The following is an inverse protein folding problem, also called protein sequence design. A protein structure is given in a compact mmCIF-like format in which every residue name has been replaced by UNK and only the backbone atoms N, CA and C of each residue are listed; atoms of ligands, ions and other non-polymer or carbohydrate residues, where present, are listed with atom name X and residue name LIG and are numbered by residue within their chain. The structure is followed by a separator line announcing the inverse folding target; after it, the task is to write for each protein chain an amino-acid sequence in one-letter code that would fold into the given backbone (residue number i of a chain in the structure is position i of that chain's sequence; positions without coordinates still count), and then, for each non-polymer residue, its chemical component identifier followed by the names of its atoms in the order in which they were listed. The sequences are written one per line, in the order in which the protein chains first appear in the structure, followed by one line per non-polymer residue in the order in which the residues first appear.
data_IF_062386499588
#
_entry.id   IF_062386499588
#
_cell.length_a   1.000
_cell.length_b   1.000
_cell.length_c   1.000
_cell.angle_alpha   90.00
_cell.angle_beta   90.00
_cell.angle_gamma   90.00
#
_symmetry.space_group_name_H-M   'P 1'
#
loop_
_entity.id
_entity.type
_entity.pdbx_description
1 polymer ?
#
# COMPACT_ATOMS: atom_id res chain seq x y z
N UNK A 1 -8.91 9.80 -10.35
CA UNK A 1 -8.57 8.80 -11.15
C UNK A 1 -6.89 9.07 -10.71
N UNK A 2 -6.72 8.32 -9.34
CA UNK A 2 -5.00 8.77 -9.02
C UNK A 2 -4.86 7.54 -8.10
N UNK A 3 -5.56 6.66 -7.81
CA UNK A 3 -5.68 5.37 -6.84
C UNK A 3 -4.90 4.31 -7.47
N UNK A 4 -5.28 4.04 -8.83
CA UNK A 4 -4.40 3.30 -9.50
C UNK A 4 -3.10 3.09 -9.51
N UNK A 5 -2.33 3.89 -9.43
CA UNK A 5 -1.12 3.90 -9.54
C UNK A 5 -0.70 3.14 -8.35
N UNK A 6 -0.72 3.42 -7.10
CA UNK A 6 -0.55 3.12 -5.63
C UNK A 6 -0.97 1.82 -5.75
N UNK A 7 -2.17 0.96 -6.45
CA UNK A 7 -2.19 -0.59 -6.51
C UNK A 7 -0.97 -1.11 -7.28
N UNK A 8 -1.02 -0.43 -8.63
CA UNK A 8 0.06 -1.23 -9.20
C UNK A 8 1.51 -1.45 -8.54
N UNK A 9 1.96 -0.41 -8.02
CA UNK A 9 3.35 -0.51 -7.54
C UNK A 9 3.18 -1.57 -5.82
N UNK A 10 2.32 -1.45 -5.39
CA UNK A 10 2.01 -2.88 -4.47
C UNK A 10 2.27 -4.43 -4.84
N UNK A 11 1.45 -4.09 -6.66
CA UNK A 11 1.90 -5.55 -7.26
C UNK A 11 2.97 -5.88 -7.60
N UNK A 12 3.76 -4.73 -7.94
CA UNK A 12 5.07 -4.89 -8.39
C UNK A 12 6.25 -5.37 -7.54
N UNK A 13 5.76 -4.58 -6.22
CA UNK A 13 6.55 -4.37 -5.09
C UNK A 13 6.77 -6.08 -4.90
N UNK A 14 5.73 -7.00 -4.56
CA UNK A 14 4.80 -7.97 -4.53
C UNK A 14 6.07 -9.25 -4.89
N UNK A 15 5.89 -8.70 -6.90
CA UNK A 15 6.32 -9.71 -7.18
C UNK A 15 8.33 -9.88 -7.75
N UNK A 16 8.26 -8.35 -7.77
CA UNK A 16 9.79 -8.10 -7.33
C UNK A 16 10.87 -9.04 -6.00
N UNK A 17 9.57 -9.42 -5.60
CA UNK A 17 9.90 -9.88 -3.98
C UNK A 17 10.05 -11.73 -3.99
N UNK A 18 9.12 -12.17 -5.01
CA UNK A 18 8.62 -13.65 -5.43
C UNK A 18 7.42 -13.99 -4.71
N UNK A 19 6.94 -13.07 -4.01
CA UNK A 19 5.62 -13.66 -3.12
C UNK A 19 4.29 -13.62 -3.59
N UNK A 20 3.59 -14.38 -3.56
CA UNK A 20 2.15 -14.89 -3.53
C UNK A 20 1.12 -13.57 -2.56
N UNK A 21 -0.01 -13.82 -2.87
CA UNK A 21 -1.08 -12.81 -2.49
C UNK A 21 -1.21 -13.18 -0.97
N UNK A 22 -1.17 -14.75 -1.03
CA UNK A 22 -1.49 -15.30 0.15
C UNK A 22 0.02 -15.17 1.12
N UNK A 23 1.37 -15.53 0.21
CA UNK A 23 2.37 -15.30 1.39
C UNK A 23 2.57 -13.66 1.91
N UNK A 24 2.21 -12.63 1.35
CA UNK A 24 1.75 -11.31 1.80
C UNK A 24 1.20 -11.10 2.25
N UNK A 25 -0.26 -12.03 2.66
CA UNK A 25 -1.25 -11.83 3.56
C UNK A 25 -0.71 -12.46 4.94
N UNK A 26 0.16 -13.73 5.10
CA UNK A 26 0.84 -14.19 6.38
C UNK A 26 1.78 -12.92 6.66
N UNK A 27 2.58 -12.83 5.86
CA UNK A 27 3.64 -11.90 6.27
C UNK A 27 3.29 -10.12 6.85
N UNK A 28 2.04 -9.87 6.10
CA UNK A 28 1.40 -8.42 6.64
C UNK A 28 0.33 -8.99 7.75
N UNK A 29 -0.30 -9.90 7.84
CA UNK A 29 -1.33 -10.19 8.75
C UNK A 29 -2.94 -9.76 8.27
N UNK A 30 -2.79 -9.17 7.01
CA UNK A 30 -3.93 -8.73 6.26
C UNK A 30 -4.11 -9.90 5.38
N UNK A 31 -5.94 -9.76 5.52
CA UNK A 31 -6.56 -10.90 4.68
C UNK A 31 -6.19 -11.18 3.58
N UNK A 32 -5.96 -12.39 2.83
CA UNK A 32 -5.57 -12.16 1.18
C UNK A 32 -6.86 -11.86 0.31
N UNK A 33 -7.79 -11.60 0.53
CA UNK A 33 -8.99 -10.95 0.20
C UNK A 33 -8.76 -9.78 0.04
N UNK A 34 -8.21 -8.98 1.04
CA UNK A 34 -8.12 -7.53 1.21
C UNK A 34 -7.14 -7.20 0.16
N UNK A 35 -6.07 -8.13 0.03
CA UNK A 35 -4.66 -7.62 -0.56
C UNK A 35 -5.55 -7.91 -2.35
N UNK A 36 -6.30 -8.83 -2.78
CA UNK A 36 -6.84 -9.19 -3.56
C UNK A 36 -7.76 -7.77 -4.44
N UNK A 37 -8.35 -7.30 -3.45
CA UNK A 37 -9.20 -5.77 -3.50
C UNK A 37 -8.37 -4.82 -4.03
N UNK A 38 -7.13 -4.45 -3.15
CA UNK A 38 -6.68 -3.79 -2.89
C UNK A 38 -6.05 -3.60 -4.59
N UNK A 39 -4.99 -4.48 -4.98
CA UNK A 39 -4.54 -4.89 -6.12
C UNK A 39 -5.55 -4.89 -7.26
N UNK A 40 -6.37 -4.95 -7.09
CA UNK A 40 -7.70 -4.77 -8.44
C UNK A 40 -8.27 -3.36 -8.02
N UNK A 41 -7.80 -2.91 -7.33
CA UNK A 41 -8.96 -1.48 -7.55
C UNK A 41 -10.26 -1.24 -7.01
N UNK A 42 -10.54 -2.51 -6.43
CA UNK A 42 -12.37 -2.73 -6.24
C UNK A 42 -12.49 -1.70 -4.88
N UNK A 43 -11.49 -1.47 -3.93
CA UNK A 43 -11.29 -0.66 -2.90
C UNK A 43 -10.49 1.07 -2.87
N UNK A 44 -11.02 2.07 -2.22
CA UNK A 44 -10.48 3.58 -2.44
C UNK A 44 -9.20 3.56 -2.16
N UNK A 45 -9.15 2.37 -1.41
CA UNK A 45 -7.33 2.24 -1.19
C UNK A 45 -7.42 1.89 0.11
N UNK A 46 -5.92 1.15 0.46
CA UNK A 46 -5.82 0.60 2.00
C UNK A 46 -5.90 1.60 2.83
N UNK A 47 -6.41 1.48 4.13
CA UNK A 47 -6.74 2.40 5.78
C UNK A 47 -5.54 2.48 5.74
N UNK A 48 -4.73 3.42 6.52
CA UNK A 48 -3.31 3.83 7.05
C UNK A 48 -2.97 2.36 7.91
N UNK A 49 -3.53 1.38 8.28
CA UNK A 49 -3.10 0.20 9.51
C UNK A 49 -3.12 -0.74 8.19
N UNK A 50 -3.93 -0.68 7.14
CA UNK A 50 -3.72 -2.18 6.56
C UNK A 50 -2.18 -1.72 5.31
N UNK A 51 -2.16 -0.10 5.11
CA UNK A 51 -0.58 0.59 4.30
C UNK A 51 0.40 0.00 5.60
N UNK A 52 0.65 0.21 6.66
CA UNK A 52 1.62 0.12 7.46
C UNK A 52 2.10 -1.17 7.40
N UNK A 53 1.02 -2.26 7.41
CA UNK A 53 1.20 -3.24 7.15
C UNK A 53 1.78 -4.18 6.30
N UNK A 54 1.58 -3.99 5.07
CA UNK A 54 1.71 -4.12 3.68
C UNK A 54 3.20 -3.43 3.49
N UNK A 55 3.19 -2.47 4.37
CA UNK A 55 4.53 -1.78 3.96
C UNK A 55 6.18 -2.58 4.91
N UNK A 56 5.34 -2.74 5.90
CA UNK A 56 6.28 -3.28 7.08
C UNK A 56 6.57 -5.01 6.30
N UNK A 57 5.61 -5.55 5.60
CA UNK A 57 6.11 -6.94 4.87
C UNK A 57 6.95 -6.57 3.87
N UNK A 58 6.40 -5.66 3.26
CA UNK A 58 7.39 -5.44 1.68
C UNK A 58 8.72 -4.17 2.26
N UNK A 59 9.09 -4.29 3.43
CA UNK A 59 10.10 -3.39 3.34
C UNK A 59 10.33 -1.97 2.85
N UNK A 60 9.02 -1.50 2.94
CA UNK A 60 9.16 0.23 2.06
C UNK A 60 8.57 1.26 3.04
N UNK A 61 8.55 2.14 2.94
CA UNK A 61 7.66 3.26 3.94
C UNK A 61 6.44 3.36 3.47
N UNK A 62 5.34 3.35 4.32
CA UNK A 62 3.89 3.01 4.13
C UNK A 62 3.22 4.31 3.58
N UNK A 63 4.08 5.40 3.30
CA UNK A 63 3.54 6.56 2.33
C UNK A 63 4.11 6.25 1.11
N UNK A 64 4.38 5.12 0.48
CA UNK A 64 4.17 4.88 -0.97
C UNK A 64 3.43 3.96 -1.26
N UNK A 65 2.63 3.49 -0.03
CA UNK A 65 1.01 2.74 -0.20
C UNK A 65 -0.19 3.22 0.01
N UNK A 66 0.01 4.53 0.50
CA UNK A 66 -1.67 5.30 0.95
C UNK A 66 -1.24 6.00 -0.61
N UNK A 67 -2.21 6.47 -0.80
CA UNK A 67 -3.15 6.76 -2.02
C UNK A 67 -2.97 8.71 -1.69
N UNK A 68 -1.78 9.23 -2.30
CA UNK A 68 -1.60 10.53 -2.15
C UNK A 68 -3.09 11.56 -2.45
N UNK A 69 -3.65 11.47 -1.06
CA UNK A 69 -4.97 12.47 -1.01
C UNK A 69 -3.96 13.70 -0.62
N UNK A 70 -3.81 14.54 -1.61
CA UNK A 70 -3.32 15.93 -2.21
C UNK A 70 -3.61 16.99 -0.40
N UNK A 71 -2.85 16.49 0.50
CA UNK A 71 -2.60 16.98 1.82
C UNK A 71 -1.63 17.70 2.04
N UNK A 72 -1.36 18.78 1.19
CA UNK A 72 -0.54 19.58 0.87
C UNK A 72 -0.62 20.58 2.61
N UNK A 73 -0.45 19.49 3.87
CA UNK A 73 0.44 20.86 4.55
C UNK A 73 2.23 21.03 4.29
N UNK A 74 2.01 22.16 3.19
CA UNK A 74 2.61 22.77 3.39
C UNK A 74 2.52 24.08 4.67
N UNK A 75 3.05 23.55 5.46
CA UNK A 75 3.52 24.20 7.15
C UNK A 75 4.15 23.57 8.00
N UNK A 76 5.10 22.95 8.14
CA UNK A 76 5.79 24.77 8.79
C UNK A 76 7.21 24.65 9.70
N UNK A 77 7.84 25.68 9.30
CA UNK A 77 9.15 26.03 9.54
C UNK A 77 10.34 25.84 9.81
N UNK A 78 11.38 26.59 8.99
CA UNK A 78 13.03 27.37 9.41
C UNK A 78 13.43 27.86 8.36
N UNK A 79 13.84 29.41 8.80
CA UNK A 79 14.08 30.14 9.86
C UNK A 79 14.11 31.55 9.24
#
# INVERSE_FOLDING_TARGET
MVIAEVMDMLKQLRESQGLTQMELARRSGVPQSTICDIEAGRTKGPTLRVAVKLAAALGVPAEKLLPEEEGQCQNSHQS
#
